data_IF_954597731251
#
_entry.id   IF_954597731251
#
_cell.length_a   1.000
_cell.length_b   1.000
_cell.length_c   1.000
_cell.angle_alpha   90.00
_cell.angle_beta   90.00
_cell.angle_gamma   90.00
#
_symmetry.space_group_name_H-M   'P 1'
#
loop_
_entity.id
_entity.type
_entity.pdbx_description
1 polymer ?
#
# COMPACT_ATOMS: atom_id res chain seq x y z
N UNK A 1 -9.19 4.50 -4.81
CA UNK A 1 -9.38 3.89 -4.49
C UNK A 1 -11.14 3.21 -3.73
N UNK A 2 -12.02 3.74 -4.64
CA UNK A 2 -13.31 3.52 -4.01
C UNK A 2 -13.97 1.89 -5.48
N UNK A 3 -13.51 2.46 -6.63
CA UNK A 3 -13.24 1.82 -7.98
C UNK A 3 -12.70 0.45 -7.53
N UNK A 4 -11.44 0.37 -7.13
CA UNK A 4 -10.98 -0.90 -6.67
C UNK A 4 -11.84 -1.87 -5.30
N UNK A 5 -11.97 -1.01 -4.56
CA UNK A 5 -13.34 -1.58 -3.70
C UNK A 5 -14.13 -1.82 -3.82
N UNK A 6 -14.91 -1.69 -4.90
CA UNK A 6 -16.07 -2.16 -5.52
C UNK A 6 -16.22 -3.11 -6.64
N UNK A 7 -14.69 -3.63 -7.15
CA UNK A 7 -13.86 -4.54 -8.03
C UNK A 7 -13.69 -5.93 -7.02
N UNK A 8 -12.89 -5.78 -6.15
CA UNK A 8 -12.40 -6.28 -4.83
C UNK A 8 -14.24 -7.33 -3.79
N UNK A 9 -15.13 -6.16 -3.95
CA UNK A 9 -16.21 -6.74 -3.60
C UNK A 9 -16.95 -7.61 -4.60
N UNK A 10 -17.13 -7.32 -5.56
CA UNK A 10 -17.41 -8.25 -6.47
C UNK A 10 -16.89 -9.28 -6.82
N UNK A 11 -15.51 -9.63 -6.94
CA UNK A 11 -14.76 -11.15 -6.53
C UNK A 11 -15.15 -11.84 -5.42
N UNK A 12 -14.90 -11.09 -3.99
CA UNK A 12 -15.80 -11.83 -2.84
C UNK A 12 -17.01 -12.50 -2.98
N UNK A 13 -18.58 -11.92 -3.56
CA UNK A 13 -19.31 -12.31 -3.74
C UNK A 13 -19.23 -13.54 -4.28
N UNK A 14 -18.36 -13.42 -5.76
CA UNK A 14 -18.52 -14.96 -6.42
C UNK A 14 -17.86 -15.24 -6.20
N UNK A 15 -16.61 -15.44 -5.20
CA UNK A 15 -16.25 -16.53 -4.76
C UNK A 15 -17.03 -17.24 -3.31
N UNK A 16 -17.85 -16.48 -2.54
CA UNK A 16 -18.79 -16.65 -1.79
C UNK A 16 -19.76 -17.73 -2.53
N UNK A 17 -20.53 -17.13 -3.56
CA UNK A 17 -21.50 -17.92 -4.52
C UNK A 17 -20.97 -19.36 -5.10
N UNK A 18 -19.54 -19.41 -5.44
CA UNK A 18 -18.96 -20.41 -6.32
C UNK A 18 -18.64 -21.67 -4.47
N UNK A 19 -19.13 -20.96 -3.69
CA UNK A 19 -18.81 -21.97 -1.87
C UNK A 19 -17.07 -21.75 -2.04
N UNK A 20 -16.46 -21.30 -2.53
CA UNK A 20 -14.27 -20.98 -2.41
C UNK A 20 -14.31 -20.32 -0.94
N UNK A 21 -14.88 -19.69 -0.27
CA UNK A 21 -15.34 -18.88 0.97
C UNK A 21 -16.88 -18.93 1.70
N UNK A 22 -16.47 -19.29 2.98
CA UNK A 22 -18.24 -19.15 3.62
C UNK A 22 -18.29 -17.23 3.47
N UNK A 23 -19.53 -17.56 3.04
CA UNK A 23 -20.75 -16.26 2.83
C UNK A 23 -20.22 -15.72 4.71
N UNK A 24 -20.40 -13.71 4.16
CA UNK A 24 -20.09 -13.31 4.94
C UNK A 24 -18.45 -12.90 5.77
N UNK A 25 -17.69 -13.81 5.23
CA UNK A 25 -16.34 -14.24 6.03
C UNK A 25 -15.53 -13.13 5.65
N UNK A 26 -15.62 -12.72 4.73
CA UNK A 26 -14.76 -11.21 4.02
C UNK A 26 -15.63 -9.88 4.00
N UNK A 27 -15.20 -8.86 4.59
CA UNK A 27 -15.77 -7.62 4.60
C UNK A 27 -14.77 -6.97 3.59
N UNK A 28 -15.28 -5.88 2.93
CA UNK A 28 -14.05 -5.15 1.82
C UNK A 28 -14.33 -3.74 2.16
N UNK A 29 -13.71 -2.97 2.65
CA UNK A 29 -13.45 -1.62 2.91
C UNK A 29 -12.86 -0.31 2.01
N UNK A 30 -13.14 0.66 1.72
CA UNK A 30 -12.73 1.42 1.12
C UNK A 30 -12.13 2.73 1.98
N UNK A 31 -11.46 2.69 2.51
CA UNK A 31 -10.15 3.45 3.35
C UNK A 31 -9.23 3.70 3.41
N UNK A 32 -8.66 5.24 4.04
CA UNK A 32 -7.58 5.68 4.18
C UNK A 32 -6.54 4.65 5.14
N UNK A 33 -5.71 4.46 5.44
CA UNK A 33 -5.26 3.42 6.97
C UNK A 33 -5.19 4.52 8.19
N UNK A 34 -5.26 6.16 7.49
CA UNK A 34 -5.51 7.24 8.91
C UNK A 34 -6.76 7.12 9.72
N UNK A 35 -8.15 6.27 8.76
CA UNK A 35 -9.25 6.14 8.61
C UNK A 35 -9.77 4.71 8.99
N UNK A 36 -8.77 3.96 9.84
CA UNK A 36 -9.39 2.87 10.80
C UNK A 36 -10.07 2.90 11.68
N UNK A 37 -9.64 4.14 12.87
CA UNK A 37 -10.67 3.86 13.74
C UNK A 37 -11.83 3.92 13.71
N UNK A 38 -12.49 2.83 14.40
CA UNK A 38 -14.32 2.55 14.32
C UNK A 38 -14.41 1.67 13.20
N UNK A 39 -13.72 1.32 12.67
CA UNK A 39 -13.80 -0.09 11.21
C UNK A 39 -13.19 -1.22 12.06
N UNK A 40 -11.96 -1.10 12.67
CA UNK A 40 -10.96 -1.88 12.71
C UNK A 40 -11.19 -1.99 14.33
N UNK A 41 -11.36 -3.21 15.23
CA UNK A 41 -10.81 -2.69 16.74
C UNK A 41 -9.35 -3.19 16.99
N UNK A 42 -9.07 -2.16 17.76
CA UNK A 42 -7.48 -2.21 18.04
C UNK A 42 -7.00 -3.60 18.44
N UNK A 43 -6.09 -4.17 18.05
CA UNK A 43 -5.06 -5.67 18.47
C UNK A 43 -6.17 -6.98 18.10
N UNK A 44 -7.23 -6.60 16.60
CA UNK A 44 -7.61 -7.74 16.29
C UNK A 44 -6.87 -8.04 15.11
N UNK A 45 -5.97 -7.74 14.59
CA UNK A 45 -6.08 -8.24 12.86
C UNK A 45 -4.24 -9.11 13.34
N UNK A 46 -4.67 -9.93 12.87
CA UNK A 46 -3.83 -11.01 13.02
C UNK A 46 -2.35 -11.12 11.73
N UNK A 47 -3.45 -10.71 10.68
CA UNK A 47 -2.51 -10.56 9.28
C UNK A 47 -2.83 -9.44 8.89
N UNK A 48 -1.58 -8.75 8.13
CA UNK A 48 -1.60 -7.69 7.43
C UNK A 48 -1.14 -7.97 6.12
N UNK A 49 -1.82 -7.74 5.15
CA UNK A 49 -1.40 -7.99 3.90
C UNK A 49 -1.54 -6.54 2.94
N UNK A 50 -0.66 -6.43 2.21
CA UNK A 50 -0.20 -5.37 1.55
C UNK A 50 0.34 -4.92 -0.18
N UNK A 51 0.37 -4.18 -0.70
CA UNK A 51 0.91 -3.49 -1.77
C UNK A 51 1.42 -2.58 -2.06
N UNK A 52 1.99 -2.33 -1.23
CA UNK A 52 2.52 -0.81 -1.29
C UNK A 52 4.21 -0.29 -1.37
N UNK A 53 4.69 -1.48 -1.66
CA UNK A 53 5.92 -1.71 -2.45
C UNK A 53 6.59 -1.22 -3.96
N UNK A 54 7.05 -0.15 -3.85
CA UNK A 54 6.87 1.01 -5.23
C UNK A 54 8.77 0.51 -5.59
N UNK A 55 9.08 1.08 -6.75
CA UNK A 55 10.57 0.85 -7.13
C UNK A 55 11.60 0.54 -6.68
N UNK A 56 11.33 2.05 -5.34
CA UNK A 56 11.81 1.95 -4.02
C UNK A 56 10.90 1.66 -3.55
N UNK A 57 11.41 0.27 -1.89
CA UNK A 57 10.29 -0.50 -1.25
C UNK A 57 9.35 0.89 -0.35
N UNK A 58 9.65 1.24 -0.07
CA UNK A 58 9.14 2.12 0.77
C UNK A 58 8.12 3.82 0.21
N UNK A 59 8.36 3.60 -1.49
CA UNK A 59 8.05 5.11 -2.35
C UNK A 59 6.76 5.37 -2.10
N UNK A 60 6.22 4.35 -2.25
CA UNK A 60 4.67 4.36 -2.37
C UNK A 60 3.97 4.42 -0.78
N UNK A 61 4.21 4.80 0.62
CA UNK A 61 3.80 5.10 1.15
C UNK A 61 3.51 4.32 2.07
N UNK A 62 4.16 2.98 1.81
CA UNK A 62 4.13 1.69 2.76
C UNK A 62 4.69 2.32 4.36
N UNK A 63 5.10 2.76 4.75
CA UNK A 63 5.80 3.14 6.06
C UNK A 63 4.34 3.86 6.66
N UNK A 64 4.40 4.82 5.98
CA UNK A 64 3.03 6.16 6.79
C UNK A 64 1.69 4.93 7.16
N UNK A 65 1.43 4.10 6.45
CA UNK A 65 0.37 3.20 6.31
C UNK A 65 0.56 2.20 7.07
N UNK A 66 1.64 1.69 7.02
CA UNK A 66 1.76 0.62 8.42
C UNK A 66 1.51 0.99 10.02
N UNK A 67 2.57 2.61 10.18
CA UNK A 67 2.15 2.76 11.35
C UNK A 67 0.82 3.29 11.68
N UNK A 68 -0.29 3.64 10.69
CA UNK A 68 -1.46 3.98 10.98
C UNK A 68 -2.24 2.64 11.60
N UNK A 69 -1.48 1.14 10.93
CA UNK A 69 -2.24 0.26 10.99
C UNK A 69 -1.72 -0.38 12.37
N UNK A 70 -0.88 -0.20 12.86
CA UNK A 70 -0.01 -0.53 14.10
C UNK A 70 -1.14 -1.08 15.35
N UNK A 71 -2.09 -0.04 15.96
CA UNK A 71 -2.30 0.00 16.78
C UNK A 71 -3.71 -0.88 16.87
N UNK A 72 -3.78 -1.55 15.49
CA UNK A 72 -5.05 -2.48 15.51
C UNK A 72 -4.27 -4.21 15.34
N UNK A 73 -3.03 -4.18 15.51
CA UNK A 73 -2.50 -5.12 14.91
C UNK A 73 -2.21 -6.19 16.61
N UNK A 74 -2.84 -7.13 16.41
CA UNK A 74 -2.63 -8.39 17.55
C UNK A 74 -0.79 -8.89 17.68
N UNK A 75 -0.90 -8.65 19.48
CA UNK A 75 0.90 -9.74 19.42
C UNK A 75 1.22 -10.71 18.15
N UNK A 76 2.29 -10.18 17.89
CA UNK A 76 2.35 -11.64 17.06
C UNK A 76 1.88 -11.67 15.60
N UNK A 77 1.04 -10.28 15.36
CA UNK A 77 0.76 -10.43 13.57
C UNK A 77 1.37 -10.66 12.81
N UNK A 78 1.50 -11.14 11.54
CA UNK A 78 1.93 -11.38 10.39
C UNK A 78 1.38 -9.99 9.31
N UNK A 79 3.14 -10.31 8.71
CA UNK A 79 2.69 -9.16 7.47
C UNK A 79 3.35 -9.87 6.28
N UNK A 80 2.30 -9.56 5.15
CA UNK A 80 2.59 -10.17 3.58
C UNK A 80 2.72 -8.86 2.97
N UNK A 81 4.08 -8.84 2.49
CA UNK A 81 5.37 -9.04 2.50
C UNK A 81 5.33 -8.72 3.95
N UNK A 82 6.39 -9.90 4.72
CA UNK A 82 7.01 -9.47 5.79
C UNK A 82 8.36 -8.34 6.11
N UNK A 83 9.09 -8.19 4.63
CA UNK A 83 10.51 -7.37 4.45
C UNK A 83 10.35 -7.04 3.13
N UNK A 84 10.82 -6.00 3.05
CA UNK A 84 11.34 -5.91 1.63
C UNK A 84 12.59 -4.39 1.56
N UNK A 85 13.10 -4.71 0.79
CA UNK A 85 14.94 -3.74 0.82
C UNK A 85 15.14 -3.54 -0.64
N UNK A 86 15.44 -2.05 -0.22
CA UNK A 86 15.49 -1.54 -1.81
C UNK A 86 17.41 -1.57 -1.70
N UNK A 87 17.72 -2.08 -3.07
CA UNK A 87 19.45 -1.97 -3.02
C UNK A 87 19.79 -1.47 -3.99
N UNK A 88 20.82 -0.58 -3.68
CA UNK A 88 21.57 0.33 -4.83
C UNK A 88 22.76 0.13 -5.21
N UNK A 89 23.37 -0.25 -6.55
CA UNK A 89 24.02 -0.52 -7.37
C UNK A 89 24.66 0.95 -7.61
N UNK A 90 26.46 1.39 -7.27
CA UNK A 90 26.26 2.42 -8.15
C UNK A 90 27.07 2.10 -9.39
N UNK A 91 26.63 2.64 -10.63
CA UNK A 91 26.85 2.09 -12.01
C UNK A 91 27.33 3.86 -12.45
N UNK A 92 28.24 3.53 -13.48
CA UNK A 92 28.63 4.49 -14.54
C UNK A 92 27.55 4.57 -15.87
N UNK A 93 26.85 5.28 -15.71
CA UNK A 93 25.84 6.08 -16.35
C UNK A 93 26.89 6.87 -17.02
N UNK A 94 26.09 7.27 -18.41
CA UNK A 94 26.81 8.76 -19.20
C UNK A 94 25.87 9.30 -18.61
N UNK A 95 26.30 10.86 -18.54
CA UNK A 95 25.43 11.65 -17.94
C UNK A 95 23.68 11.44 -18.14
N UNK A 96 23.28 11.03 -17.51
CA UNK A 96 21.97 11.26 -17.37
C UNK A 96 21.19 12.79 -17.51
N UNK A 97 21.56 13.12 -18.70
CA UNK A 97 20.69 14.57 -18.90
C UNK A 97 19.43 13.79 -18.12
N UNK A 98 19.30 14.95 -17.13
CA UNK A 98 17.93 15.09 -16.65
C UNK A 98 17.15 15.11 -17.43
N UNK A 99 16.45 14.16 -17.39
CA UNK A 99 15.49 14.77 -19.10
C UNK A 99 15.26 16.05 -18.91
N UNK A 100 15.60 17.13 -19.53
CA UNK A 100 15.23 18.43 -19.71
C UNK A 100 14.23 18.48 -19.62
N UNK A 101 12.68 18.41 -18.56
CA UNK A 101 11.49 18.47 -18.95
C UNK A 101 11.28 19.75 -18.67
N UNK A 102 10.18 20.33 -19.59
CA UNK A 102 10.13 21.98 -19.33
C UNK A 102 9.47 22.17 -18.10
N UNK A 103 9.57 21.28 -17.01
CA UNK A 103 8.85 21.19 -15.58
C UNK A 103 9.93 21.51 -14.66
N UNK A 104 10.92 20.92 -14.99
CA UNK A 104 12.32 20.41 -14.64
C UNK A 104 13.40 21.79 -14.80
N UNK A 105 12.93 22.89 -15.65
CA UNK A 105 13.26 23.73 -15.97
C UNK A 105 12.48 24.75 -14.97
N UNK A 106 11.48 25.14 -15.14
CA UNK A 106 10.34 25.91 -14.72
C UNK A 106 11.01 25.83 -13.64
N UNK A 107 11.20 24.60 -12.49
CA UNK A 107 11.49 24.64 -11.42
C UNK A 107 12.76 25.46 -10.94
N UNK A 108 13.38 24.94 -11.79
CA UNK A 108 14.83 26.27 -11.42
C UNK A 108 14.88 27.15 -11.15
N UNK A 109 14.18 28.22 -12.00
CA UNK A 109 13.89 29.36 -12.34
C UNK A 109 12.90 29.85 -11.29
N UNK A 110 12.40 29.10 -10.68
CA UNK A 110 11.18 29.77 -9.27
C UNK A 110 12.26 29.66 -7.88
N UNK A 111 13.30 29.46 -7.84
CA UNK A 111 14.23 28.61 -6.27
C UNK A 111 15.35 29.15 -6.84
N UNK A 112 15.76 29.94 -8.21
CA UNK A 112 16.88 30.46 -8.22
C UNK A 112 17.37 31.83 -7.97
#
# INVERSE_FOLDING_TARGET
NLAAAACARRRVTRLEVQGEIPHGAVHVLAADSSALAGLVAPGEVEVVVHELLGFIASSEGMVSALEDVLPFLQPGCRSVPERAQSAIAPGVAPPLALFETPEAARWRQRVG
#
